data_IF_660938076205
#
_entry.id   IF_660938076205
#
_cell.length_a   1.000
_cell.length_b   1.000
_cell.length_c   1.000
_cell.angle_alpha   90.00
_cell.angle_beta   90.00
_cell.angle_gamma   90.00
#
_symmetry.space_group_name_H-M   'P 1'
#
loop_
_entity.id
_entity.type
_entity.pdbx_description
1 polymer ?
#
# COMPACT_ATOMS: atom_id res chain seq x y z
N UNK A 1 2.81 -4.28 15.92
CA UNK A 1 1.85 -4.36 14.88
C UNK A 1 2.49 -5.27 13.63
N UNK A 2 1.26 -5.74 12.66
CA UNK A 2 1.57 -6.82 12.38
C UNK A 2 1.07 -6.58 10.92
N UNK A 3 1.34 -5.83 9.73
CA UNK A 3 0.89 -5.52 8.33
C UNK A 3 0.88 -7.22 7.41
N UNK A 4 -0.41 -7.61 7.36
CA UNK A 4 -0.78 -8.66 6.23
C UNK A 4 -1.42 -7.91 4.69
N UNK A 5 -0.57 -7.63 3.95
CA UNK A 5 -0.97 -7.24 2.72
C UNK A 5 -1.04 -8.05 1.43
N UNK A 6 -2.46 -7.74 0.89
CA UNK A 6 -3.10 -8.12 -0.45
C UNK A 6 -3.23 -9.80 0.29
N UNK A 7 -4.10 -9.82 1.09
CA UNK A 7 -4.50 -11.25 1.58
C UNK A 7 -4.88 -12.43 0.69
N UNK A 8 -6.11 -11.83 0.07
CA UNK A 8 -6.76 -12.12 -1.16
C UNK A 8 -6.35 -12.78 -2.21
N UNK A 9 -4.50 -12.28 -1.80
CA UNK A 9 -3.21 -13.23 -3.26
C UNK A 9 -2.91 -14.14 -2.18
N UNK A 10 -2.89 -14.33 -1.20
CA UNK A 10 -2.56 -15.56 -0.44
C UNK A 10 -2.88 -16.71 -0.91
N UNK A 11 -2.14 -18.24 -0.60
CA UNK A 11 -2.27 -18.99 -0.67
C UNK A 11 -4.08 -19.65 -0.16
N UNK A 12 -4.76 -20.23 -1.12
CA UNK A 12 -6.50 -20.40 -0.02
C UNK A 12 -6.28 -20.51 1.42
N UNK A 13 -5.65 -21.36 1.88
CA UNK A 13 -5.69 -21.93 3.29
C UNK A 13 -5.68 -20.91 3.90
N UNK A 14 -4.78 -20.02 3.78
CA UNK A 14 -4.36 -19.25 4.48
C UNK A 14 -5.17 -18.15 5.29
N UNK A 15 -6.47 -17.49 4.74
CA UNK A 15 -7.28 -16.69 5.40
C UNK A 15 -8.00 -17.50 6.62
N UNK A 16 -8.62 -18.88 6.04
CA UNK A 16 -9.31 -19.70 6.87
C UNK A 16 -8.08 -19.67 8.09
N UNK A 17 -6.77 -20.32 8.03
CA UNK A 17 -6.20 -20.79 9.26
C UNK A 17 -5.66 -19.58 10.02
N UNK A 18 -5.41 -18.58 8.91
CA UNK A 18 -5.69 -16.97 9.95
C UNK A 18 -6.80 -17.09 10.96
N UNK A 19 -7.92 -17.45 10.96
CA UNK A 19 -9.14 -17.21 11.75
C UNK A 19 -8.64 -17.73 12.98
N UNK A 20 -8.09 -19.80 12.52
CA UNK A 20 -7.92 -20.32 13.89
C UNK A 20 -6.83 -19.31 14.72
N UNK A 21 -5.77 -18.99 14.53
CA UNK A 21 -4.43 -18.21 15.09
C UNK A 21 -5.18 -17.22 15.48
N UNK A 22 -5.51 -16.09 14.83
CA UNK A 22 -5.74 -14.72 15.48
C UNK A 22 -7.20 -15.34 16.68
N UNK A 23 -7.75 -16.15 16.46
CA UNK A 23 -9.05 -16.72 17.70
C UNK A 23 -8.16 -17.05 18.83
N UNK A 24 -7.28 -17.91 18.51
CA UNK A 24 -6.44 -18.42 19.45
C UNK A 24 -5.16 -17.95 20.06
N UNK A 25 -5.01 -16.95 19.46
CA UNK A 25 -4.16 -16.12 19.96
C UNK A 25 -2.53 -16.94 20.10
N UNK A 26 -2.35 -17.73 19.32
CA UNK A 26 -1.11 -18.69 19.11
C UNK A 26 -1.78 -19.39 18.56
N UNK A 27 -1.00 -21.05 17.84
CA UNK A 27 -0.39 -21.68 16.98
C UNK A 27 0.10 -23.00 17.77
N UNK A 28 -0.02 -24.08 17.09
CA UNK A 28 0.63 -25.65 17.18
C UNK A 28 2.13 -25.57 15.99
N UNK A 29 3.08 -25.62 16.47
CA UNK A 29 4.02 -26.25 15.20
C UNK A 29 3.34 -27.29 14.72
N UNK A 30 3.66 -27.92 13.65
CA UNK A 30 2.83 -29.06 13.07
C UNK A 30 3.64 -29.97 13.12
N UNK A 31 5.41 -29.91 13.56
CA UNK A 31 5.97 -30.80 13.23
C UNK A 31 6.80 -31.24 15.18
N UNK A 32 7.08 -32.29 15.31
CA UNK A 32 7.33 -32.74 16.55
C UNK A 32 8.58 -31.97 16.71
N UNK A 33 8.81 -31.34 17.76
CA UNK A 33 9.49 -30.14 18.36
C UNK A 33 10.52 -31.05 19.21
N UNK A 34 11.51 -30.90 19.41
CA UNK A 34 12.79 -31.60 19.76
C UNK A 34 13.21 -30.68 21.67
N UNK A 35 12.63 -32.08 22.43
CA UNK A 35 12.94 -31.29 24.07
C UNK A 35 13.98 -29.77 24.15
N UNK A 36 15.05 -30.18 23.22
CA UNK A 36 16.23 -28.98 23.39
C UNK A 36 15.97 -28.20 22.30
N UNK A 37 15.20 -28.06 21.46
CA UNK A 37 14.78 -26.89 20.35
C UNK A 37 14.57 -25.57 20.75
N UNK A 38 15.26 -24.98 20.51
CA UNK A 38 15.10 -23.49 20.98
C UNK A 38 15.43 -22.58 19.69
N UNK A 39 13.96 -21.86 19.97
CA UNK A 39 13.67 -21.25 18.46
C UNK A 39 13.76 -19.35 18.85
N UNK A 40 14.15 -18.84 17.89
CA UNK A 40 14.03 -17.39 18.09
C UNK A 40 13.32 -16.45 17.04
N UNK A 41 12.89 -15.35 17.34
CA UNK A 41 12.38 -14.76 16.20
C UNK A 41 13.37 -14.19 15.35
N UNK A 42 13.14 -13.80 14.25
CA UNK A 42 13.86 -13.38 13.29
C UNK A 42 14.48 -11.93 13.62
N UNK A 43 13.95 -11.13 14.32
CA UNK A 43 14.02 -9.36 14.65
C UNK A 43 15.19 -9.61 15.88
N UNK A 44 14.76 -10.79 16.88
CA UNK A 44 15.90 -11.14 18.06
C UNK A 44 15.90 -12.74 17.78
N UNK A 45 17.42 -12.76 17.18
CA UNK A 45 18.13 -14.12 17.45
C UNK A 45 18.86 -14.46 18.46
N UNK A 46 19.11 -13.66 19.56
CA UNK A 46 20.02 -13.71 21.29
C UNK A 46 18.09 -14.09 21.94
N UNK A 47 16.98 -13.85 21.68
CA UNK A 47 16.30 -14.13 22.39
C UNK A 47 15.65 -15.55 22.19
N UNK A 48 16.31 -16.46 22.18
CA UNK A 48 15.68 -17.76 21.90
C UNK A 48 15.42 -18.70 23.39
N UNK A 49 14.13 -18.81 22.88
CA UNK A 49 13.26 -19.39 23.97
C UNK A 49 12.86 -21.25 23.57
N UNK A 50 12.61 -21.68 24.57
CA UNK A 50 12.24 -23.26 24.50
C UNK A 50 10.48 -23.31 24.22
N UNK A 51 9.91 -23.95 23.29
CA UNK A 51 8.89 -24.45 22.82
C UNK A 51 7.86 -25.62 23.48
N UNK A 52 7.47 -25.34 24.92
CA UNK A 52 6.81 -26.53 25.26
C UNK A 52 5.53 -27.43 24.43
N UNK A 53 5.63 -28.20 23.57
CA UNK A 53 4.74 -29.00 22.69
C UNK A 53 4.67 -28.49 21.49
N UNK A 54 5.65 -27.17 21.14
CA UNK A 54 5.51 -26.83 20.17
C UNK A 54 4.85 -25.49 20.05
N UNK A 55 4.04 -25.30 20.81
CA UNK A 55 3.10 -24.37 21.19
C UNK A 55 3.99 -22.70 21.23
N UNK A 56 3.02 -21.85 19.99
CA UNK A 56 3.54 -20.29 20.34
C UNK A 56 2.34 -19.49 20.82
N UNK A 57 2.64 -18.70 21.89
CA UNK A 57 1.63 -18.02 21.81
C UNK A 57 1.89 -16.32 22.14
N UNK A 58 1.21 -15.72 22.01
CA UNK A 58 1.02 -14.35 21.94
C UNK A 58 1.26 -13.42 23.32
N UNK A 59 2.20 -12.79 23.78
CA UNK A 59 2.35 -12.32 25.48
C UNK A 59 1.30 -11.00 25.11
N UNK A 60 0.72 -10.55 24.53
CA UNK A 60 -0.44 -9.62 24.18
C UNK A 60 -0.68 -9.44 22.54
N UNK A 61 -1.64 -9.56 22.20
CA UNK A 61 -2.83 -9.96 21.19
C UNK A 61 -1.99 -8.37 20.38
N UNK A 62 -1.93 -8.37 19.14
CA UNK A 62 -1.06 -7.30 18.42
C UNK A 62 -2.07 -6.32 17.65
N UNK A 63 -2.13 -5.49 17.37
CA UNK A 63 -2.81 -4.55 16.07
C UNK A 63 -2.71 -5.40 14.97
N UNK A 64 -3.31 -6.10 14.25
CA UNK A 64 -3.68 -6.72 12.84
C UNK A 64 -4.05 -5.77 11.81
N UNK A 65 -3.00 -5.32 10.80
CA UNK A 65 -3.68 -4.77 9.68
C UNK A 65 -3.63 -5.31 8.75
N UNK A 66 -4.93 -5.79 7.88
CA UNK A 66 -5.20 -6.59 6.81
C UNK A 66 -5.49 -5.49 5.48
N UNK A 67 -4.82 -5.85 4.05
CA UNK A 67 -4.96 -5.12 3.18
C UNK A 67 -5.59 -6.10 2.27
N UNK A 68 -6.84 -5.82 1.50
CA UNK A 68 -7.25 -6.79 0.09
C UNK A 68 -7.33 -5.55 -1.08
N UNK A 69 -7.43 -6.71 -2.90
CA UNK A 69 -8.38 -5.67 -3.48
C UNK A 69 -9.42 -5.77 -4.17
N UNK A 70 -9.68 -7.02 -3.11
CA UNK A 70 -10.89 -7.70 -3.21
C UNK A 70 -11.00 -8.36 -4.75
N UNK A 71 -9.64 -9.41 -4.68
CA UNK A 71 -9.68 -10.38 -6.10
C UNK A 71 -10.28 -11.35 -5.85
N UNK A 72 -10.17 -11.87 -4.40
CA UNK A 72 -10.76 -13.04 -3.68
C UNK A 72 -11.73 -12.48 -2.43
N UNK A 73 -12.79 -12.77 -2.64
CA UNK A 73 -13.44 -13.04 -1.12
C UNK A 73 -12.86 -13.39 0.24
N UNK A 74 -12.79 -12.97 1.19
CA UNK A 74 -11.97 -13.94 2.48
C UNK A 74 -13.40 -14.26 3.20
N UNK A 75 -12.96 -15.15 4.11
CA UNK A 75 -13.68 -15.90 5.04
C UNK A 75 -14.59 -14.83 5.78
N UNK A 76 -16.27 -15.05 6.19
CA UNK A 76 -16.68 -14.27 6.39
C UNK A 76 -16.51 -14.34 7.73
N UNK A 77 -15.95 -15.23 8.55
CA UNK A 77 -15.63 -15.43 9.81
C UNK A 77 -14.38 -14.51 10.05
N UNK A 78 -13.17 -14.07 9.48
CA UNK A 78 -12.23 -13.42 9.41
C UNK A 78 -12.64 -11.95 9.26
N UNK A 79 -13.89 -11.54 8.24
CA UNK A 79 -14.26 -10.46 7.98
C UNK A 79 -15.19 -9.60 9.31
N UNK A 80 -15.81 -10.53 9.74
CA UNK A 80 -16.65 -10.20 10.99
C UNK A 80 -15.70 -10.03 12.19
N UNK A 81 -14.62 -10.39 12.29
CA UNK A 81 -13.50 -10.33 13.24
C UNK A 81 -13.20 -8.42 13.24
N UNK A 82 -13.23 -8.05 11.89
CA UNK A 82 -12.17 -6.91 11.51
C UNK A 82 -13.26 -5.51 11.60
N UNK A 83 -12.46 -4.55 11.69
CA UNK A 83 -13.18 -3.35 11.54
C UNK A 83 -12.58 -2.91 9.98
N UNK A 84 -14.13 -2.77 9.22
CA UNK A 84 -13.62 -2.65 7.72
C UNK A 84 -13.57 -1.12 7.27
N UNK A 85 -12.48 -1.15 6.67
CA UNK A 85 -12.07 0.21 6.27
C UNK A 85 -12.01 0.34 4.26
N UNK A 86 -13.50 0.72 3.69
CA UNK A 86 -13.15 0.72 2.72
C UNK A 86 -12.38 2.32 2.03
N UNK A 87 -11.45 2.76 1.68
CA UNK A 87 -10.73 3.39 0.60
C UNK A 87 -11.53 3.55 -0.24
N UNK A 88 -11.34 5.32 -0.85
CA UNK A 88 -12.37 5.41 -1.87
C UNK A 88 -11.33 5.98 -2.55
N UNK A 89 -11.59 6.31 -3.83
CA UNK A 89 -10.49 7.31 -4.43
C UNK A 89 -10.62 8.69 -4.08
N UNK A 90 -9.81 9.05 -4.28
CA UNK A 90 -9.14 10.36 -3.32
C UNK A 90 -9.83 11.13 -4.82
N UNK A 91 -11.02 12.71 -4.05
CA UNK A 91 -10.91 13.43 -4.86
C UNK A 91 -10.18 14.65 -5.11
N UNK A 92 -10.74 15.98 -5.41
CA UNK A 92 -9.99 16.77 -5.92
C UNK A 92 -9.01 17.50 -4.76
N UNK A 93 -9.82 17.72 -3.82
CA UNK A 93 -8.79 18.25 -2.69
C UNK A 93 -8.15 17.17 -2.11
N UNK A 94 -8.41 15.90 -2.15
CA UNK A 94 -7.53 14.79 -1.03
C UNK A 94 -5.75 15.26 -2.12
N UNK A 95 -6.40 15.31 -3.11
CA UNK A 95 -5.24 15.02 -4.23
C UNK A 95 -4.49 16.08 -4.42
N UNK A 96 -5.07 17.41 -4.82
CA UNK A 96 -4.44 18.57 -4.20
C UNK A 96 -3.71 18.59 -2.99
N UNK A 97 -4.33 18.38 -1.61
CA UNK A 97 -3.49 18.00 -0.44
C UNK A 97 -2.00 16.73 -0.69
N UNK A 98 -2.17 16.34 -1.23
CA UNK A 98 -1.27 15.38 -1.80
C UNK A 98 -0.41 15.95 -2.57
N UNK A 99 -0.32 16.52 -3.09
CA UNK A 99 0.30 17.56 -4.27
C UNK A 99 1.37 18.16 -3.20
N UNK A 100 0.44 19.13 -2.47
CA UNK A 100 1.14 20.21 -1.66
C UNK A 100 1.98 19.68 -0.03
N UNK A 101 1.43 18.29 0.50
CA UNK A 101 1.95 17.68 1.09
C UNK A 101 3.65 17.02 0.49
N UNK A 102 3.50 16.26 -0.94
CA UNK A 102 4.93 16.07 -1.96
C UNK A 102 5.63 16.77 -2.06
N UNK A 103 4.98 18.33 -2.71
CA UNK A 103 5.47 19.37 -3.04
C UNK A 103 5.68 20.61 -2.43
N UNK A 104 6.14 20.50 -0.74
CA UNK A 104 5.89 21.99 0.13
C UNK A 104 6.28 22.75 -0.55
N UNK A 105 6.29 24.18 -0.49
CA UNK A 105 6.59 25.54 -0.84
C UNK A 105 7.66 25.63 0.19
N UNK A 106 8.68 26.38 -0.24
CA UNK A 106 9.83 26.48 -0.07
C UNK A 106 11.32 26.64 -0.66
N UNK A 107 12.53 26.75 0.27
CA UNK A 107 14.05 25.75 -0.37
C UNK A 107 14.00 24.59 -0.86
N UNK A 108 12.94 23.68 -0.76
CA UNK A 108 12.91 22.23 -0.96
C UNK A 108 12.62 22.01 -2.28
N UNK A 109 13.44 22.12 -3.33
CA UNK A 109 13.87 21.62 -4.74
C UNK A 109 12.63 22.01 -5.90
N UNK A 110 12.51 21.35 -6.65
CA UNK A 110 11.85 21.77 -7.68
C UNK A 110 10.32 21.49 -7.16
N UNK A 111 9.60 22.35 -7.95
CA UNK A 111 7.89 22.22 -8.04
C UNK A 111 6.93 22.13 -9.33
N UNK A 112 6.07 21.55 -9.37
CA UNK A 112 5.15 21.86 -10.41
C UNK A 112 4.20 23.28 -9.98
N UNK A 113 4.37 23.93 -11.04
CA UNK A 113 3.34 25.43 -11.16
C UNK A 113 1.92 24.73 -10.86
N UNK A 114 1.14 25.60 -10.07
CA UNK A 114 -0.23 25.02 -9.70
C UNK A 114 -1.35 25.12 -10.78
N UNK A 115 -1.07 25.74 -12.26
CA UNK A 115 -1.91 25.44 -13.27
C UNK A 115 -1.78 23.82 -13.97
N UNK A 116 -0.41 23.12 -13.56
CA UNK A 116 0.14 21.75 -13.70
C UNK A 116 -0.55 21.70 -13.13
N UNK A 117 -1.11 21.54 -11.66
CA UNK A 117 -1.29 20.53 -10.58
C UNK A 117 -2.78 20.67 -10.76
N UNK A 118 -3.78 21.51 -11.29
CA UNK A 118 -4.75 21.16 -11.52
C UNK A 118 -5.55 20.42 -13.14
N UNK A 119 -4.44 20.94 -13.46
CA UNK A 119 -4.39 20.12 -15.08
C UNK A 119 -4.60 18.07 -14.77
N UNK A 120 -3.68 17.85 -13.94
CA UNK A 120 -3.50 16.71 -13.22
C UNK A 120 -4.76 16.31 -12.58
N UNK A 121 -5.19 17.05 -11.94
CA UNK A 121 -6.08 17.15 -10.61
C UNK A 121 -7.47 16.85 -11.41
N UNK A 122 -7.55 17.58 -12.37
CA UNK A 122 -9.10 17.38 -13.10
C UNK A 122 -8.70 16.16 -14.16
N UNK A 123 -7.35 15.31 -14.56
CA UNK A 123 -6.97 14.54 -15.35
C UNK A 123 -7.59 13.06 -14.52
N UNK A 124 -6.58 13.19 -13.42
CA UNK A 124 -7.31 11.96 -12.39
C UNK A 124 -8.24 11.98 -12.20
N UNK A 125 -9.52 12.76 -11.83
CA UNK A 125 -10.28 12.77 -11.52
C UNK A 125 -11.61 11.84 -13.00
N UNK A 126 -11.37 12.41 -14.01
CA UNK A 126 -11.54 12.31 -14.89
C UNK A 126 -11.50 10.92 -15.76
N UNK A 127 -10.28 10.29 -15.58
CA UNK A 127 -9.86 8.93 -15.97
C UNK A 127 -10.69 8.19 -15.07
N UNK A 128 -10.60 6.29 -15.49
CA UNK A 128 -11.39 5.77 -14.52
C UNK A 128 -10.85 5.72 -13.03
N UNK A 129 -10.17 6.80 -12.83
CA UNK A 129 -9.73 7.23 -11.11
C UNK A 129 -8.50 7.13 -11.32
N UNK A 130 -8.08 7.99 -10.27
CA UNK A 130 -6.57 8.45 -9.77
C UNK A 130 -5.78 6.89 -9.40
N UNK A 131 -4.66 6.65 -10.52
CA UNK A 131 -3.89 5.75 -9.50
C UNK A 131 -2.89 7.27 -9.27
N UNK A 132 -2.86 6.88 -7.63
CA UNK A 132 -2.34 8.51 -6.98
C UNK A 132 -0.71 8.54 -7.36
N UNK A 133 -0.35 7.47 -7.87
CA UNK A 133 0.97 6.87 -8.11
C UNK A 133 1.36 7.62 -9.33
N UNK A 134 0.17 7.65 -10.37
CA UNK A 134 0.56 8.23 -11.96
C UNK A 134 0.32 9.63 -11.51
N UNK A 135 -0.56 10.28 -10.70
CA UNK A 135 -0.57 11.69 -10.79
C UNK A 135 0.68 12.15 -9.88
N UNK A 136 1.51 11.10 -8.45
CA UNK A 136 2.53 11.39 -8.44
C UNK A 136 3.69 11.99 -8.83
N UNK A 137 3.87 10.85 -10.22
CA UNK A 137 4.51 10.53 -11.15
C UNK A 137 4.56 11.29 -11.90
N UNK A 138 3.18 12.08 -12.65
CA UNK A 138 3.56 13.21 -13.87
C UNK A 138 3.58 14.76 -13.05
N UNK A 139 3.17 14.83 -11.66
CA UNK A 139 3.78 15.94 -10.95
C UNK A 139 5.25 16.01 -10.60
N UNK A 140 5.51 15.02 -10.52
CA UNK A 140 7.32 14.43 -10.04
C UNK A 140 7.98 15.14 -11.77
N UNK A 141 7.48 14.78 -12.64
CA UNK A 141 7.91 14.84 -14.14
C UNK A 141 7.89 16.36 -14.38
N UNK A 142 6.66 16.91 -13.81
CA UNK A 142 6.70 18.49 -14.30
C UNK A 142 7.18 19.27 -13.95
N UNK A 143 7.52 18.71 -12.19
CA UNK A 143 8.62 19.53 -11.23
C UNK A 143 10.07 19.51 -12.07
N UNK A 144 10.85 17.99 -12.19
CA UNK A 144 11.51 17.99 -12.55
C UNK A 144 11.91 18.72 -14.39
N UNK A 145 11.32 19.77 -15.02
CA UNK A 145 11.23 20.49 -16.19
C UNK A 145 10.88 19.93 -17.02
N UNK A 146 10.46 18.49 -17.18
CA UNK A 146 9.95 17.63 -18.16
C UNK A 146 8.93 18.09 -19.06
N UNK A 147 8.16 19.28 -18.36
CA UNK A 147 7.11 19.15 -19.10
C UNK A 147 7.39 20.69 -19.84
N UNK A 148 8.22 21.67 -18.92
CA UNK A 148 8.36 22.80 -19.60
C UNK A 148 9.52 22.76 -20.97
N UNK A 149 10.06 21.52 -21.17
CA UNK A 149 10.56 20.96 -22.62
C UNK A 149 10.33 20.80 -23.23
N UNK A 150 8.73 19.84 -23.08
CA UNK A 150 8.06 19.83 -24.37
C UNK A 150 7.05 20.74 -24.84
N UNK A 151 6.65 21.84 -23.89
CA UNK A 151 5.80 22.53 -24.03
C UNK A 151 6.92 23.59 -25.18
N UNK A 152 8.24 23.90 -24.92
CA UNK A 152 8.97 24.77 -25.80
C UNK A 152 8.79 24.73 -27.15
N UNK A 153 8.49 23.28 -27.58
CA UNK A 153 8.30 22.87 -29.16
C UNK A 153 7.12 22.63 -29.72
N UNK A 154 5.96 23.15 -28.47
CA UNK A 154 4.22 22.50 -28.98
C UNK A 154 3.73 23.07 -27.91
N UNK A 155 2.02 23.15 -28.03
CA UNK A 155 0.99 23.20 -27.20
C UNK A 155 1.37 22.71 -25.82
N UNK A 156 1.39 23.50 -25.12
CA UNK A 156 1.28 23.24 -23.51
C UNK A 156 -0.01 21.98 -23.13
N UNK A 157 -1.05 22.63 -23.49
CA UNK A 157 -2.13 21.01 -23.47
C UNK A 157 -1.71 19.71 -24.21
N UNK A 158 -0.98 19.60 -25.07
CA UNK A 158 -0.58 18.00 -25.99
C UNK A 158 0.48 17.60 -24.93
N UNK A 159 1.34 18.73 -23.89
CA UNK A 159 2.67 18.23 -23.59
C UNK A 159 2.26 17.59 -22.28
N UNK A 160 1.33 17.98 -21.36
CA UNK A 160 0.06 17.37 -20.43
C UNK A 160 0.06 16.30 -20.88
N UNK A 161 -1.00 16.22 -21.65
CA UNK A 161 -1.73 14.82 -22.45
C UNK A 161 -0.06 13.92 -22.53
N UNK A 162 0.96 14.09 -22.94
CA UNK A 162 1.75 13.05 -23.46
C UNK A 162 2.70 12.79 -21.95
N UNK A 163 2.47 13.47 -21.62
CA UNK A 163 3.57 13.29 -20.16
C UNK A 163 2.11 12.43 -19.57
N UNK A 164 0.78 12.87 -19.57
CA UNK A 164 0.02 12.19 -18.22
C UNK A 164 -0.07 10.49 -18.93
N UNK A 165 0.24 10.35 -20.84
CA UNK A 165 -0.05 8.98 -21.13
C UNK A 165 1.16 7.89 -20.73
N UNK A 166 2.53 9.09 -20.58
CA UNK A 166 3.71 8.31 -20.35
C UNK A 166 4.05 7.60 -18.86
N UNK A 167 2.51 8.48 -17.52
CA UNK A 167 2.55 7.70 -16.65
C UNK A 167 1.53 6.75 -16.42
N UNK A 168 1.08 6.13 -17.53
CA UNK A 168 0.19 5.19 -17.53
C UNK A 168 1.03 3.56 -16.93
N UNK A 169 0.30 2.69 -16.25
CA UNK A 169 1.45 1.89 -15.94
C UNK A 169 1.62 0.65 -17.17
N UNK A 170 2.57 0.16 -17.21
CA UNK A 170 2.80 -0.85 -18.73
C UNK A 170 1.69 -1.83 -17.73
N UNK A 171 0.81 -2.38 -19.58
CA UNK A 171 -0.22 -3.46 -19.13
C UNK A 171 0.21 -4.74 -19.00
N UNK A 172 0.27 -5.43 -17.60
CA UNK A 172 0.86 -7.01 -17.88
C UNK A 172 0.82 -8.11 -18.29
#
# INVERSE_FOLDING_TARGET
MLLIDRLDRAEIALPEDLCTVLGGGGFVLPCSVPADLRVSTDDDPSAAVQLPDGSVRCHAFPVVVITTTGERDLPLDLVRRCVTLRTHRPGPELLRALAANRFPPGPGGPRPAEDVVDAFVERACAADGPVVERFLDALRLAADGVLQAMAADGDWQEAVETLWRWTAPEEP
#
